data_IF_378317549613
#
_entry.id   IF_378317549613
#
_cell.length_a   1.000
_cell.length_b   1.000
_cell.length_c   1.000
_cell.angle_alpha   90.00
_cell.angle_beta   90.00
_cell.angle_gamma   90.00
#
_symmetry.space_group_name_H-M   'P 1'
#
loop_
_entity.id
_entity.type
_entity.pdbx_description
1 polymer ?
#
# COMPACT_ATOMS: atom_id res chain seq x y z
N UNK A 1 12.18 21.55 -4.95
CA UNK A 1 11.13 21.84 -6.55
C UNK A 1 10.43 20.09 -6.24
N UNK A 2 9.17 20.81 -7.56
CA UNK A 2 8.50 19.59 -7.27
C UNK A 2 7.70 19.62 -8.53
N UNK A 3 6.82 18.39 -9.13
CA UNK A 3 5.80 18.08 -10.05
C UNK A 3 4.49 18.09 -9.83
N UNK A 4 3.59 18.51 -10.88
CA UNK A 4 2.25 18.78 -11.03
C UNK A 4 1.42 17.81 -11.71
N UNK A 5 0.16 16.50 -11.21
CA UNK A 5 -0.33 15.34 -11.78
C UNK A 5 -1.91 16.18 -11.95
N UNK A 6 -2.59 15.80 -12.96
CA UNK A 6 -4.22 16.09 -13.14
C UNK A 6 -4.85 14.56 -13.62
N UNK A 7 -5.74 14.39 -13.43
CA UNK A 7 -6.61 13.54 -13.89
C UNK A 7 -7.46 13.93 -14.80
N UNK A 8 -7.87 13.01 -15.87
CA UNK A 8 -8.69 14.00 -17.04
C UNK A 8 -9.97 12.64 -16.92
N UNK A 9 -11.40 13.22 -16.83
CA UNK A 9 -12.55 12.40 -17.57
C UNK A 9 -12.44 12.09 -18.94
N UNK A 10 -13.69 11.60 -18.97
CA UNK A 10 -13.79 11.09 -20.34
C UNK A 10 -15.14 12.18 -21.31
N UNK A 11 -14.81 12.51 -22.75
CA UNK A 11 -15.64 12.54 -23.29
C UNK A 11 -15.19 12.42 -24.97
N UNK A 12 -15.98 11.24 -25.29
CA UNK A 12 -16.08 10.47 -26.92
C UNK A 12 -16.16 11.52 -27.66
N UNK A 13 -14.99 11.29 -28.50
CA UNK A 13 -15.13 11.42 -30.56
C UNK A 13 -14.33 10.86 -30.93
N UNK A 14 -14.23 10.30 -31.98
CA UNK A 14 -13.08 9.46 -32.47
C UNK A 14 -12.54 10.31 -33.76
N UNK A 15 -11.35 11.02 -34.08
CA UNK A 15 -10.59 11.02 -35.20
C UNK A 15 -9.01 10.51 -35.38
N UNK A 16 -8.54 9.42 -36.01
CA UNK A 16 -7.85 8.54 -36.49
C UNK A 16 -6.59 10.03 -36.64
N UNK A 17 -5.50 9.83 -35.29
CA UNK A 17 -4.01 10.34 -35.61
C UNK A 17 -2.96 9.55 -34.90
N UNK A 18 -2.20 9.42 -35.67
CA UNK A 18 -1.05 8.44 -35.46
C UNK A 18 -0.03 8.68 -33.82
N UNK A 19 -0.19 9.15 -33.07
CA UNK A 19 0.08 9.62 -31.58
C UNK A 19 1.44 8.63 -31.11
N UNK A 20 2.63 9.13 -31.64
CA UNK A 20 3.85 9.08 -31.08
C UNK A 20 4.05 9.78 -29.63
N UNK A 21 4.08 8.24 -28.68
CA UNK A 21 3.81 8.69 -27.56
C UNK A 21 5.27 9.71 -27.17
N UNK A 22 5.27 10.85 -27.33
CA UNK A 22 6.49 11.53 -26.79
C UNK A 22 6.09 11.76 -25.03
N UNK A 23 7.04 10.69 -24.44
CA UNK A 23 6.96 11.31 -23.05
C UNK A 23 7.40 12.38 -22.73
N UNK A 24 6.11 13.38 -21.77
CA UNK A 24 6.40 14.75 -21.72
C UNK A 24 7.23 14.75 -20.88
N UNK A 25 8.50 15.33 -20.69
CA UNK A 25 9.59 15.60 -19.46
C UNK A 25 9.19 17.05 -18.55
N UNK A 26 8.14 16.32 -18.20
CA UNK A 26 7.03 17.63 -17.35
C UNK A 26 8.81 18.41 -16.73
N UNK A 27 9.16 19.49 -16.77
CA UNK A 27 10.06 20.57 -15.54
C UNK A 27 9.85 20.36 -14.35
N UNK A 28 10.40 20.18 -13.17
CA UNK A 28 10.25 20.62 -11.69
C UNK A 28 10.25 21.71 -11.64
N UNK A 29 8.65 22.47 -10.63
CA UNK A 29 8.98 23.64 -10.52
C UNK A 29 9.20 23.89 -9.38
N UNK A 30 9.54 25.17 -9.03
CA UNK A 30 10.35 26.02 -7.84
C UNK A 30 9.48 25.76 -6.86
N UNK A 31 9.98 25.79 -5.23
CA UNK A 31 9.29 25.84 -4.54
C UNK A 31 8.62 26.98 -3.76
N UNK A 32 8.49 27.91 -4.47
CA UNK A 32 8.17 29.08 -4.17
C UNK A 32 6.75 29.35 -5.53
N UNK A 33 6.83 28.17 -6.44
CA UNK A 33 6.11 28.04 -7.15
C UNK A 33 4.51 27.06 -7.12
N UNK A 34 4.52 26.38 -6.19
CA UNK A 34 3.97 25.30 -6.13
C UNK A 34 2.48 25.56 -5.55
N UNK A 35 1.41 24.69 -5.89
CA UNK A 35 0.10 25.49 -6.29
C UNK A 35 -0.91 24.46 -4.87
N UNK A 36 -1.88 24.98 -4.33
CA UNK A 36 -2.34 24.69 -3.27
C UNK A 36 -3.10 22.98 -3.54
N UNK A 37 -3.66 22.31 -3.21
CA UNK A 37 -4.05 21.46 -3.18
C UNK A 37 -3.63 20.30 -4.50
N UNK A 38 -2.10 20.74 -4.76
CA UNK A 38 -1.77 19.62 -5.55
C UNK A 38 -0.31 19.27 -5.30
N UNK A 39 -0.34 17.38 -5.61
CA UNK A 39 0.53 16.96 -5.21
C UNK A 39 1.93 16.96 -6.20
N UNK A 40 2.86 16.73 -5.71
CA UNK A 40 4.38 16.99 -5.80
C UNK A 40 5.25 15.91 -5.33
N UNK A 41 6.01 15.43 -6.02
CA UNK A 41 7.53 14.37 -5.46
C UNK A 41 8.30 15.75 -5.48
N UNK A 42 8.89 15.54 -4.30
CA UNK A 42 10.42 16.23 -3.99
C UNK A 42 11.74 15.81 -4.22
N UNK A 43 12.48 16.63 -5.04
CA UNK A 43 13.32 16.84 -5.72
C UNK A 43 14.54 17.91 -5.04
N UNK A 44 15.66 17.12 -4.48
CA UNK A 44 16.23 18.10 -3.50
C UNK A 44 17.61 17.80 -4.10
N UNK A 45 18.06 19.12 -3.83
CA UNK A 45 20.18 19.50 -4.37
C UNK A 45 20.77 19.90 -2.97
N UNK A 46 21.41 18.81 -2.43
CA UNK A 46 22.34 19.30 -1.36
C UNK A 46 23.57 19.61 -1.21
N UNK A 47 24.16 19.97 -0.33
CA UNK A 47 25.54 20.70 0.03
C UNK A 47 26.31 19.42 0.07
N UNK A 48 26.23 18.27 0.11
CA UNK A 48 26.55 16.89 0.45
C UNK A 48 26.66 15.92 -1.09
N UNK A 49 26.21 16.71 -2.15
CA UNK A 49 26.77 16.15 -2.97
C UNK A 49 25.30 15.79 -4.32
N UNK A 50 24.04 16.00 -3.32
CA UNK A 50 22.78 15.16 -4.34
C UNK A 50 22.63 16.50 -5.31
N UNK A 51 22.35 15.99 -6.09
CA UNK A 51 22.12 17.05 -7.50
C UNK A 51 20.94 16.70 -8.41
N UNK A 52 19.42 17.64 -7.87
CA UNK A 52 18.10 17.16 -8.51
C UNK A 52 17.94 15.41 -7.86
N UNK A 53 18.16 15.44 -7.46
CA UNK A 53 17.62 13.59 -6.72
C UNK A 53 16.07 13.60 -6.14
N UNK A 54 15.68 12.79 -7.00
CA UNK A 54 14.46 12.55 -6.24
C UNK A 54 14.22 11.55 -5.32
N UNK A 55 13.60 12.02 -3.86
CA UNK A 55 13.75 11.74 -2.90
C UNK A 55 12.16 9.91 -2.74
N UNK A 56 11.33 10.38 -3.64
CA UNK A 56 10.78 9.52 -3.58
C UNK A 56 9.44 10.14 -2.78
N UNK A 57 9.19 11.40 -1.66
CA UNK A 57 7.99 11.28 -1.07
C UNK A 57 7.42 12.42 -1.82
N UNK A 58 6.15 11.96 -2.28
CA UNK A 58 4.77 12.87 -2.59
C UNK A 58 3.96 13.29 -1.84
N UNK A 59 4.17 14.82 -1.51
CA UNK A 59 3.50 15.95 -0.65
C UNK A 59 2.01 16.69 -1.51
N UNK A 60 1.71 16.40 -0.86
CA UNK A 60 0.31 17.80 -0.88
C UNK A 60 0.43 19.22 -0.46
N UNK A 61 0.25 20.30 -0.98
CA UNK A 61 0.47 21.59 -0.54
C UNK A 61 -1.01 22.15 0.35
N UNK A 62 -0.57 22.14 1.11
CA UNK A 62 -2.06 22.12 2.08
C UNK A 62 -2.00 24.00 2.62
N UNK A 63 -0.81 24.59 2.03
CA UNK A 63 -1.27 25.97 2.60
C UNK A 63 0.50 26.58 2.83
N UNK A 64 0.56 28.15 3.51
CA UNK A 64 1.69 28.69 2.78
C UNK A 64 1.68 29.38 4.53
N UNK A 65 3.15 29.47 4.92
CA UNK A 65 3.35 30.51 6.13
C UNK A 65 4.20 31.44 5.55
N UNK A 66 3.51 32.70 5.37
CA UNK A 66 4.20 33.74 4.49
C UNK A 66 4.32 33.21 3.01
N UNK A 67 5.54 33.15 3.16
CA UNK A 67 6.32 32.77 0.80
C UNK A 67 6.06 31.19 1.52
N UNK A 68 5.85 30.54 2.17
CA UNK A 68 6.91 29.13 2.42
C UNK A 68 6.24 28.43 2.38
N UNK A 69 5.79 27.71 1.29
CA UNK A 69 4.35 26.37 1.41
C UNK A 69 4.74 25.20 2.62
N UNK A 70 3.48 25.13 2.59
CA UNK A 70 2.87 23.85 3.78
C UNK A 70 2.82 22.65 2.98
N UNK A 71 3.53 21.84 3.76
CA UNK A 71 2.76 20.12 3.16
C UNK A 71 2.61 19.70 3.77
N UNK A 72 1.21 18.72 3.60
CA UNK A 72 0.63 17.22 4.31
C UNK A 72 1.74 16.19 3.36
N UNK A 73 2.51 15.06 4.04
CA UNK A 73 3.18 13.88 3.54
C UNK A 73 1.99 13.38 3.38
N UNK A 74 1.61 12.57 2.06
CA UNK A 74 1.29 11.96 1.28
C UNK A 74 1.70 10.03 1.40
N UNK A 75 2.50 10.21 0.60
CA UNK A 75 3.28 9.01 1.07
C UNK A 75 4.64 8.53 -0.02
N UNK A 76 5.31 7.70 -0.05
CA UNK A 76 6.77 8.02 -0.75
C UNK A 76 6.29 7.02 -1.59
N UNK A 77 6.87 7.52 -3.28
CA UNK A 77 6.29 6.60 -4.49
C UNK A 77 6.62 5.25 -4.79
N UNK A 78 6.00 4.71 -4.23
CA UNK A 78 6.25 2.96 -4.43
C UNK A 78 5.14 2.37 -4.74
N UNK A 79 4.29 1.57 -5.66
CA UNK A 79 3.33 1.15 -5.78
C UNK A 79 3.97 -0.39 -5.16
N UNK A 80 2.69 -0.41 -3.99
CA UNK A 80 2.85 -1.38 -2.75
C UNK A 80 2.57 -3.10 -3.60
N UNK A 81 1.48 -3.02 -4.15
CA UNK A 81 0.69 -4.11 -4.67
C UNK A 81 0.41 -3.88 -6.13
N UNK A 82 0.50 -4.95 -7.42
CA UNK A 82 0.20 -4.86 -8.53
C UNK A 82 0.44 -6.17 -9.00
N UNK A 83 -0.91 -6.89 -9.72
CA UNK A 83 -0.70 -8.23 -10.31
C UNK A 83 -0.64 -8.15 -11.98
N UNK A 84 -1.55 -7.22 -12.08
CA UNK A 84 -1.51 -6.72 -13.62
C UNK A 84 -1.39 -5.28 -13.44
N UNK A 85 -2.10 -4.76 -14.46
CA UNK A 85 -2.79 -3.62 -14.58
C UNK A 85 -3.33 -2.43 -13.27
N UNK A 86 -3.57 -2.99 -12.33
CA UNK A 86 -3.86 -2.42 -10.92
C UNK A 86 -2.93 -2.06 -10.09
N UNK A 87 -2.86 -0.85 -9.33
CA UNK A 87 -1.80 -0.48 -8.80
C UNK A 87 -2.19 0.04 -7.29
N UNK A 88 -2.10 -0.31 -6.29
CA UNK A 88 -2.44 -0.58 -4.61
C UNK A 88 -0.91 0.24 -4.39
N UNK A 89 -1.35 1.29 -3.51
CA UNK A 89 -0.40 2.40 -2.59
C UNK A 89 -0.68 2.01 -1.43
N UNK A 90 0.66 2.18 -0.55
CA UNK A 90 0.62 1.91 0.65
C UNK A 90 -0.70 2.98 1.63
N UNK A 91 -1.18 4.04 0.97
CA UNK A 91 -1.89 4.50 1.74
C UNK A 91 -3.40 4.19 1.30
N UNK A 92 -3.55 3.61 0.19
CA UNK A 92 -5.00 2.70 -0.35
C UNK A 92 -4.91 1.38 0.47
N UNK A 93 -4.09 0.49 0.79
CA UNK A 93 -3.83 -0.56 1.45
C UNK A 93 -4.23 -0.01 3.20
N UNK A 94 -3.43 0.89 3.49
CA UNK A 94 -3.88 1.25 4.98
C UNK A 94 -5.00 1.79 5.47
N UNK A 95 -5.35 2.80 4.22
CA UNK A 95 -7.59 2.90 4.03
C UNK A 95 -7.80 1.94 4.31
N UNK A 96 -7.73 0.64 3.53
CA UNK A 96 -8.78 -0.21 2.93
C UNK A 96 -8.74 -1.26 4.10
N UNK A 97 -7.60 -1.27 5.25
CA UNK A 97 -7.01 -2.16 6.37
C UNK A 97 -7.64 -1.42 7.84
N UNK A 98 -7.66 -0.16 7.66
CA UNK A 98 -8.29 0.88 8.53
C UNK A 98 -9.73 0.53 8.81
N UNK A 99 -11.15 0.38 7.11
CA UNK A 99 -11.90 0.08 7.08
C UNK A 99 -12.61 -1.89 8.03
N UNK A 100 -11.42 -2.50 7.44
CA UNK A 100 -11.54 -3.77 7.89
C UNK A 100 -11.36 -3.73 9.19
N UNK A 101 -10.81 -3.18 10.07
CA UNK A 101 -10.44 -3.23 11.36
C UNK A 101 -11.41 -2.88 12.37
N UNK A 102 -12.39 -1.35 12.24
CA UNK A 102 -13.24 -1.42 12.81
C UNK A 102 -14.59 -2.86 12.68
N UNK A 103 -14.65 -3.41 12.35
CA UNK A 103 -15.24 -5.12 12.28
C UNK A 103 -14.54 -5.65 13.59
N UNK A 104 -13.34 -5.68 13.75
CA UNK A 104 -12.86 -6.54 14.85
C UNK A 104 -12.42 -5.34 16.32
N UNK A 105 -12.74 -4.57 15.77
CA UNK A 105 -12.78 -3.46 17.59
C UNK A 105 -13.87 -3.51 18.54
N UNK A 106 -15.07 -3.93 18.19
CA UNK A 106 -16.51 -4.79 18.85
C UNK A 106 -15.93 -5.97 19.39
N UNK A 107 -14.97 -7.09 19.15
CA UNK A 107 -14.86 -8.33 19.47
C UNK A 107 -13.23 -8.30 20.43
N UNK A 108 -12.77 -7.10 20.85
CA UNK A 108 -11.89 -6.75 21.36
C UNK A 108 -10.88 -7.30 21.00
N UNK A 109 -10.55 -7.39 19.42
CA UNK A 109 -9.39 -8.02 18.12
C UNK A 109 -8.91 -6.89 17.97
N UNK A 110 -7.39 -6.95 17.96
CA UNK A 110 -6.34 -5.65 17.57
C UNK A 110 -5.53 -6.05 16.50
N UNK A 111 -5.55 -5.66 15.84
CA UNK A 111 -4.70 -5.56 14.51
C UNK A 111 -2.95 -4.73 14.82
N UNK A 112 -2.32 -5.68 15.39
CA UNK A 112 -0.58 -4.70 15.85
C UNK A 112 0.31 -4.51 14.57
N UNK A 113 -0.19 -5.35 14.17
CA UNK A 113 1.30 -5.03 12.74
C UNK A 113 0.48 -5.82 11.41
N UNK A 114 1.09 -5.64 9.92
CA UNK A 114 0.40 -5.74 9.14
C UNK A 114 1.79 -5.50 7.88
N UNK A 115 1.80 -7.08 6.81
CA UNK A 115 2.69 -6.30 5.85
C UNK A 115 1.79 -7.37 4.48
N UNK A 116 2.24 -7.32 3.20
CA UNK A 116 1.59 -7.66 2.11
C UNK A 116 2.80 -8.31 1.40
N UNK A 117 2.51 -8.85 0.14
CA UNK A 117 2.90 -9.08 -1.27
C UNK A 117 1.53 -9.85 -2.19
N UNK A 118 2.34 -9.37 -3.46
CA UNK A 118 1.74 -9.78 -4.27
C UNK A 118 2.22 -11.10 -5.14
N UNK A 119 1.39 -12.37 -4.98
CA UNK A 119 1.66 -13.57 -5.19
C UNK A 119 1.11 -13.74 -6.22
N UNK A 120 2.36 -14.17 -7.30
CA UNK A 120 2.31 -14.56 -8.69
C UNK A 120 2.66 -16.12 -8.90
N UNK A 121 2.65 -16.43 -7.73
CA UNK A 121 3.32 -18.30 -8.29
C UNK A 121 1.92 -19.42 -8.86
N UNK A 122 0.98 -18.12 -8.39
CA UNK A 122 -0.40 -19.10 -9.16
C UNK A 122 -1.16 -17.46 -10.17
N UNK A 123 -1.58 -18.68 -11.60
CA UNK A 123 -2.23 -17.63 -12.54
C UNK A 123 -3.58 -17.99 -12.44
N UNK A 124 -4.73 -17.09 -11.84
CA UNK A 124 -4.52 -15.53 -11.50
C UNK A 124 -3.86 -15.28 -10.42
N UNK A 125 -2.60 -14.39 -10.32
CA UNK A 125 -1.73 -13.88 -9.34
C UNK A 125 -2.96 -13.18 -8.50
N UNK A 126 -2.84 -13.29 -6.86
CA UNK A 126 -3.24 -12.41 -5.97
C UNK A 126 -2.86 -12.05 -4.96
N UNK A 127 -3.58 -10.74 -4.32
CA UNK A 127 -2.91 -10.16 -3.03
C UNK A 127 -2.94 -11.15 -1.85
N UNK A 128 -1.53 -11.03 -0.80
CA UNK A 128 -1.92 -11.84 -0.18
C UNK A 128 -1.68 -10.69 1.02
N UNK A 129 -2.53 -10.95 2.40
CA UNK A 129 -2.36 -9.86 3.67
C UNK A 129 -1.93 -10.55 4.85
N UNK A 130 -0.89 -10.28 5.27
CA UNK A 130 -0.13 -10.69 6.28
C UNK A 130 -0.87 -9.82 7.80
N UNK A 131 -1.74 -10.36 8.82
CA UNK A 131 -2.11 -9.50 10.18
C UNK A 131 -1.21 -10.41 11.32
N UNK A 132 -1.15 -9.65 11.90
CA UNK A 132 -0.71 -10.14 13.04
C UNK A 132 -1.99 -9.40 14.28
N UNK A 133 -2.08 -10.18 15.15
CA UNK A 133 -3.79 -10.39 15.76
C UNK A 133 -3.27 -10.14 17.13
N UNK A 134 -4.04 -9.47 18.45
CA UNK A 134 -4.12 -10.07 20.06
C UNK A 134 -5.02 -9.56 20.03
N UNK A 135 -5.65 -10.33 21.61
CA UNK A 135 -6.68 -9.85 22.22
C UNK A 135 -6.94 -8.40 23.07
N UNK A 136 -7.50 -7.44 22.80
CA UNK A 136 -7.24 -6.18 23.86
C UNK A 136 -7.27 -6.38 25.03
N UNK A 137 -6.25 -5.76 25.84
CA UNK A 137 -5.67 -6.09 26.92
C UNK A 137 -4.89 -7.56 27.32
N UNK A 138 -4.58 -8.57 26.69
CA UNK A 138 -3.50 -9.78 26.29
C UNK A 138 -2.73 -9.99 24.92
N UNK A 139 -1.76 -10.43 25.22
CA UNK A 139 -1.16 -10.98 23.91
C UNK A 139 -1.55 -12.36 23.81
N UNK A 140 -2.55 -12.89 24.03
CA UNK A 140 -3.15 -13.91 23.78
C UNK A 140 -4.04 -13.88 21.98
N UNK A 141 -3.63 -14.96 21.14
CA UNK A 141 -4.58 -14.76 19.94
C UNK A 141 -5.56 -14.98 20.08
N UNK A 142 -6.61 -14.39 19.30
CA UNK A 142 -7.97 -14.23 19.03
C UNK A 142 -8.89 -15.65 18.11
N UNK A 143 -10.00 -15.84 18.93
CA UNK A 143 -10.77 -16.78 18.38
C UNK A 143 -11.03 -16.33 17.49
N UNK A 144 -10.64 -17.26 15.74
CA UNK A 144 -10.77 -16.78 14.55
C UNK A 144 -11.77 -17.15 13.68
N UNK A 145 -13.12 -16.13 14.27
CA UNK A 145 -14.23 -16.93 13.55
C UNK A 145 -14.08 -16.45 11.87
N UNK A 146 -13.93 -17.56 11.01
CA UNK A 146 -13.84 -17.37 9.52
C UNK A 146 -14.51 -16.23 8.89
N UNK A 147 -16.08 -16.75 9.25
CA UNK A 147 -16.83 -15.27 8.47
C UNK A 147 -16.45 -14.02 9.11
N UNK A 148 -16.14 -13.56 10.33
CA UNK A 148 -15.59 -12.00 10.24
C UNK A 148 -14.33 -12.02 9.51
N UNK A 149 -13.46 -12.86 9.31
CA UNK A 149 -12.15 -12.76 8.64
C UNK A 149 -12.17 -12.78 7.34
N UNK A 150 -13.20 -13.13 6.79
CA UNK A 150 -13.50 -13.23 5.11
C UNK A 150 -14.16 -12.27 5.47
N UNK A 151 -15.36 -11.24 6.25
CA UNK A 151 -15.33 -10.17 5.98
C UNK A 151 -14.99 -9.51 5.92
N UNK A 152 -13.68 -9.61 6.44
CA UNK A 152 -12.49 -8.26 6.55
C UNK A 152 -12.03 -8.31 5.00
N UNK A 153 -11.88 -9.53 4.67
CA UNK A 153 -10.93 -9.25 3.17
C UNK A 153 -12.08 -8.93 2.41
N UNK A 154 -13.07 -9.01 2.28
CA UNK A 154 -14.16 -8.31 1.17
C UNK A 154 -14.58 -6.91 1.80
N UNK A 155 -14.24 -6.30 3.13
CA UNK A 155 -14.19 -4.63 3.10
C UNK A 155 -12.77 -4.07 2.24
N UNK A 156 -11.51 -5.08 2.90
CA UNK A 156 -10.03 -4.39 1.93
C UNK A 156 -10.27 -4.91 0.35
N UNK A 157 -11.05 -5.67 -0.26
CA UNK A 157 -11.52 -5.67 -1.61
C UNK A 157 -11.88 -4.90 -1.89
N UNK A 158 -13.33 -4.32 -1.35
CA UNK A 158 -13.78 -3.09 -2.18
C UNK A 158 -13.31 -1.82 -1.76
N UNK A 159 -12.67 -1.43 -0.94
CA UNK A 159 -12.03 -0.38 -0.70
C UNK A 159 -10.62 0.07 -1.52
N UNK A 160 -10.22 -1.01 -2.40
CA UNK A 160 -9.21 -0.51 -3.53
C UNK A 160 -9.91 0.07 -4.84
N UNK A 161 -9.32 0.38 -5.39
CA UNK A 161 -9.87 1.49 -6.71
C UNK A 161 -10.15 0.46 -7.63
N UNK A 162 -11.11 1.17 -8.75
CA UNK A 162 -11.90 0.62 -9.76
C UNK A 162 -11.35 -0.53 -10.66
N UNK A 163 -10.00 -0.30 -11.07
CA UNK A 163 -9.03 -1.40 -11.50
C UNK A 163 -8.72 -2.80 -10.92
N UNK A 164 -8.49 -3.12 -9.81
CA UNK A 164 -8.28 -3.95 -9.08
C UNK A 164 -9.57 -4.74 -9.21
N UNK A 165 -10.93 -3.97 -8.60
CA UNK A 165 -12.30 -4.42 -8.49
C UNK A 165 -12.50 -4.92 -10.07
N UNK A 166 -12.35 -4.44 -10.95
CA UNK A 166 -12.56 -4.71 -12.73
C UNK A 166 -11.73 -6.18 -12.70
N UNK A 167 -10.49 -6.04 -12.58
CA UNK A 167 -9.75 -7.27 -12.71
C UNK A 167 -9.78 -8.52 -11.94
N UNK A 168 -10.46 -8.10 -11.16
CA UNK A 168 -11.35 -9.32 -9.77
C UNK A 168 -12.31 -10.12 -10.13
N UNK A 169 -13.51 -8.93 -10.63
CA UNK A 169 -14.35 -9.64 -11.73
C UNK A 169 -14.28 -10.08 -12.77
N UNK A 170 -13.50 -9.78 -13.84
CA UNK A 170 -12.81 -10.41 -14.85
C UNK A 170 -11.87 -11.75 -14.82
N UNK A 171 -11.62 -12.00 -13.46
CA UNK A 171 -10.77 -13.43 -13.40
C UNK A 171 -9.15 -12.87 -13.55
N UNK A 172 -8.83 -11.58 -13.89
CA UNK A 172 -7.51 -11.47 -13.92
C UNK A 172 -6.44 -11.66 -12.26
N UNK A 173 -7.21 -11.05 -11.57
CA UNK A 173 -6.69 -10.89 -10.22
C UNK A 173 -7.60 -12.24 -9.44
N UNK A 174 -7.10 -13.26 -8.91
CA UNK A 174 -7.71 -13.92 -7.97
C UNK A 174 -8.53 -13.21 -5.97
N UNK A 175 -8.87 -14.30 -5.78
CA UNK A 175 -9.29 -13.74 -4.68
C UNK A 175 -8.51 -13.54 -3.59
N UNK A 176 -8.39 -11.97 -3.02
CA UNK A 176 -7.52 -11.88 -1.22
C UNK A 176 -7.71 -12.92 -0.51
N UNK A 177 -5.98 -13.06 -0.30
CA UNK A 177 -6.03 -14.21 1.27
C UNK A 177 -5.28 -13.35 1.93
N UNK A 178 -5.98 -13.63 3.43
CA UNK A 178 -5.72 -13.03 4.52
C UNK A 178 -4.99 -14.64 5.24
N UNK A 179 -3.67 -14.02 5.66
CA UNK A 179 -3.55 -14.99 6.43
C UNK A 179 -2.68 -14.73 7.91
N UNK A 180 -3.66 -14.92 8.94
CA UNK A 180 -3.43 -14.73 10.25
C UNK A 180 -1.64 -14.93 10.82
N UNK A 181 -1.15 -14.52 11.27
CA UNK A 181 0.35 -14.76 11.98
C UNK A 181 0.05 -14.55 13.76
N UNK A 182 1.05 -15.16 14.22
CA UNK A 182 0.83 -15.27 15.49
C UNK A 182 1.75 -14.30 16.23
N UNK A 183 1.10 -13.72 17.53
CA UNK A 183 1.64 -12.69 18.33
C UNK A 183 3.37 -12.93 17.87
N UNK A 184 4.57 -11.62 17.99
CA UNK A 184 5.36 -11.92 17.68
C UNK A 184 6.54 -12.26 16.66
N UNK A 185 5.40 -12.16 15.39
CA UNK A 185 5.89 -13.47 14.14
C UNK A 185 6.79 -11.88 13.34
N UNK A 186 5.86 -10.53 13.60
CA UNK A 186 6.70 -9.48 12.89
C UNK A 186 8.47 -8.90 14.07
N UNK A 187 8.05 -9.16 14.98
CA UNK A 187 9.85 -9.60 15.83
C UNK A 187 10.33 -10.03 15.20
N UNK A 188 10.00 -11.55 14.91
CA UNK A 188 10.92 -12.52 14.07
C UNK A 188 11.22 -11.53 12.88
N UNK A 189 10.31 -10.91 11.93
CA UNK A 189 10.47 -10.58 11.16
C UNK A 189 11.77 -9.51 11.14
N UNK A 190 11.37 -8.45 12.31
CA UNK A 190 12.45 -7.56 12.44
C UNK A 190 13.73 -8.05 12.78
N UNK A 191 14.08 -8.95 13.57
CA UNK A 191 15.27 -9.67 13.93
C UNK A 191 15.89 -10.54 12.17
N UNK A 192 14.83 -10.78 11.72
CA UNK A 192 15.65 -11.33 10.13
C UNK A 192 16.07 -9.89 9.29
N UNK A 193 15.63 -9.16 9.30
CA UNK A 193 16.35 -7.77 8.85
C UNK A 193 17.54 -7.22 9.30
N UNK A 194 17.59 -7.41 10.91
CA UNK A 194 18.63 -6.49 11.49
C UNK A 194 19.87 -7.80 11.23
N UNK A 195 19.52 -8.91 10.94
CA UNK A 195 20.71 -10.13 10.51
C UNK A 195 21.16 -9.71 9.74
N UNK A 196 20.66 -9.18 8.46
CA UNK A 196 20.86 -8.96 6.91
C UNK A 196 20.98 -7.08 7.54
N UNK A 197 21.68 -6.78 8.34
CA UNK A 197 22.10 -5.64 8.46
C UNK A 197 21.49 -4.13 8.46
N UNK A 198 19.99 -4.31 8.83
CA UNK A 198 18.71 -3.23 8.86
C UNK A 198 19.27 -2.32 10.80
N UNK A 199 19.43 -0.85 10.84
CA UNK A 199 19.60 -0.59 12.01
C UNK A 199 18.12 -0.93 12.49
N UNK A 200 18.40 -1.02 14.18
CA UNK A 200 17.36 -1.62 14.76
C UNK A 200 16.28 -0.45 15.14
N UNK A 201 16.64 1.19 15.14
CA UNK A 201 16.05 2.32 15.31
C UNK A 201 15.68 2.56 14.27
N UNK A 202 15.62 2.80 13.22
CA UNK A 202 15.05 2.59 11.99
C UNK A 202 14.05 1.80 11.19
N UNK A 203 14.14 0.79 11.77
CA UNK A 203 13.18 -0.71 11.31
C UNK A 203 11.79 -0.08 11.13
N UNK A 204 11.18 -0.01 10.44
CA UNK A 204 9.44 -0.26 10.06
C UNK A 204 9.10 -1.49 9.74
N UNK A 205 8.03 -2.14 9.79
CA UNK A 205 7.60 -3.12 9.24
C UNK A 205 6.97 -2.66 7.85
N UNK A 206 7.46 -3.44 6.77
CA UNK A 206 7.70 -3.36 5.72
C UNK A 206 6.13 -3.52 5.24
N UNK A 207 5.55 -2.43 4.14
CA UNK A 207 4.06 -2.48 3.92
C UNK A 207 3.72 -3.43 2.59
N UNK A 208 4.74 -3.48 2.01
CA UNK A 208 5.40 -4.83 1.27
C UNK A 208 6.28 -5.55 0.99
N UNK A 209 6.09 -6.98 0.94
CA UNK A 209 7.59 -7.76 1.30
C UNK A 209 7.77 -8.05 -0.23
N UNK A 210 8.79 -8.17 -0.50
CA UNK A 210 9.78 -8.35 -2.08
C UNK A 210 10.70 -9.49 -1.82
N UNK A 211 10.79 -10.00 -0.76
CA UNK A 211 12.05 -10.80 -0.24
C UNK A 211 11.22 -12.47 -0.01
N UNK A 212 11.22 -13.11 -0.88
CA UNK A 212 10.87 -14.38 -0.42
C UNK A 212 10.95 -15.11 0.75
N UNK A 213 12.55 -15.13 1.14
CA UNK A 213 12.98 -15.79 2.80
C UNK A 213 11.84 -14.73 4.02
N UNK A 214 11.72 -13.54 3.40
CA UNK A 214 10.64 -12.80 4.65
C UNK A 214 9.35 -13.06 4.27
N UNK A 215 8.50 -13.87 3.28
CA UNK A 215 7.63 -14.21 2.88
C UNK A 215 7.53 -15.77 3.43
N UNK A 216 8.77 -16.37 4.01
CA UNK A 216 8.49 -18.14 4.02
C UNK A 216 8.30 -17.61 5.56
N UNK A 217 9.54 -16.60 6.71
CA UNK A 217 9.17 -16.57 7.91
C UNK A 217 7.92 -16.03 8.10
N UNK A 218 7.10 -15.04 7.91
CA UNK A 218 5.82 -14.89 7.85
C UNK A 218 4.78 -16.26 8.09
N UNK A 219 5.23 -17.35 6.79
CA UNK A 219 4.24 -18.54 6.89
C UNK A 219 4.36 -19.33 7.69
N UNK A 220 5.75 -19.23 8.45
CA UNK A 220 5.81 -20.60 9.62
C UNK A 220 5.56 -19.48 10.63
N UNK A 221 4.59 -18.35 10.96
CA UNK A 221 4.15 -17.64 12.31
C UNK A 221 2.27 -18.11 11.97
N UNK A 222 2.42 -18.52 10.77
CA UNK A 222 0.83 -18.76 10.43
C UNK A 222 0.00 -19.64 10.92
N UNK A 223 -1.26 -18.77 11.27
CA UNK A 223 -2.28 -19.69 12.53
C UNK A 223 -3.44 -19.79 11.74
N UNK A 224 -3.99 -19.03 10.62
CA UNK A 224 -5.16 -19.12 9.79
C UNK A 224 -5.01 -18.23 8.46
N UNK A 225 -5.50 -19.11 7.71
CA UNK A 225 -5.78 -18.22 5.97
C UNK A 225 -7.49 -18.15 5.77
N UNK A 226 -7.85 -16.75 5.36
CA UNK A 226 -9.23 -16.45 4.72
C UNK A 226 -9.20 -16.31 3.57
N UNK A 227 -9.55 -16.13 2.96
CA UNK A 227 -10.39 -15.60 1.60
C UNK A 227 -11.07 -14.60 1.09
N UNK A 228 -11.38 -14.09 0.46
CA UNK A 228 -12.28 -12.82 0.48
C UNK A 228 -13.59 -13.65 -0.24
N UNK A 229 -14.74 -13.61 0.11
CA UNK A 229 -15.77 -14.19 -0.17
C UNK A 229 -15.68 -13.76 -1.99
N UNK A 230 -16.38 -15.10 -3.25
CA UNK A 230 -16.35 -15.12 -4.55
C UNK A 230 -17.33 -13.30 -4.28
N UNK A 231 -17.09 -12.12 -5.31
CA UNK A 231 -18.06 -11.23 -5.09
C UNK A 231 -19.05 -11.28 -6.43
N UNK A 232 -20.24 -11.85 -6.02
CA UNK A 232 -21.47 -11.84 -6.95
C UNK A 232 -21.75 -10.40 -6.51
N UNK A 233 -21.21 -9.45 -7.63
CA UNK A 233 -21.90 -8.57 -8.38
C UNK A 233 -22.02 -8.36 -9.83
#
# INVERSE_FOLDING_TARGET
>A
MSREFELRGASATESSESTNETTTVNKPVDLANVKIGRYYEVVVTTLAGLYRYRVGDILKVTGFYNKSPQFQFVERQNVVLSIDLDKTTEVDLSKAITKAKLVLEPLGIMLTTYSSYADTSLTPGRYVLFWELKMKGSNDLPKLDAKIMEECCGIVEESFDFTYKSLRKGGVISALELRVVKHGTFDELMDFYVSKGASISQYKPPCCLKSEEAVKLLNLGMVGTFFSPKTMF
#
